data_IF_151319867747
#
_entry.id   IF_151319867747
#
_cell.length_a   1.000
_cell.length_b   1.000
_cell.length_c   1.000
_cell.angle_alpha   90.00
_cell.angle_beta   90.00
_cell.angle_gamma   90.00
#
_symmetry.space_group_name_H-M   'P 1'
#
loop_
_entity.id
_entity.type
_entity.pdbx_description
1 polymer ?
#
# COMPACT_ATOMS: atom_id res chain seq x y z
N UNK A 1 26.24 -5.45 4.07
CA UNK A 1 24.89 -5.35 4.23
C UNK A 1 23.85 -6.67 3.93
N UNK A 2 23.11 -6.95 4.68
CA UNK A 2 22.39 -7.86 4.61
C UNK A 2 21.73 -8.15 3.39
N UNK A 3 21.48 -9.27 2.81
CA UNK A 3 20.66 -9.39 1.50
C UNK A 3 19.42 -8.62 1.47
N UNK A 4 18.74 -9.07 2.63
CA UNK A 4 17.69 -8.43 2.76
C UNK A 4 17.46 -6.78 2.98
N UNK A 5 18.22 -6.37 3.77
CA UNK A 5 18.95 -4.79 3.42
C UNK A 5 19.17 -4.20 2.10
N UNK A 6 19.53 -5.16 1.03
CA UNK A 6 19.67 -4.83 -0.30
C UNK A 6 18.65 -4.53 -0.76
N UNK A 7 18.00 -5.85 -1.16
CA UNK A 7 16.97 -5.70 -1.24
C UNK A 7 15.73 -5.18 -0.82
N UNK A 8 15.50 -4.27 0.44
CA UNK A 8 14.43 -3.32 0.68
C UNK A 8 15.22 -1.67 0.51
N UNK A 9 16.49 -2.15 -0.11
CA UNK A 9 16.86 -0.68 -0.41
C UNK A 9 16.71 -0.68 -2.28
N UNK A 10 16.60 -1.67 -3.06
CA UNK A 10 16.41 -1.79 -4.69
C UNK A 10 14.67 -1.81 -4.81
N UNK A 11 14.17 -1.76 -3.10
CA UNK A 11 12.69 -1.90 -3.61
C UNK A 11 12.40 -0.26 -3.73
N UNK A 12 13.09 0.48 -2.37
CA UNK A 12 13.07 1.62 -2.55
C UNK A 12 13.16 2.83 -3.57
N UNK A 13 14.13 2.22 -4.00
CA UNK A 13 14.95 2.73 -5.37
C UNK A 13 13.84 2.39 -6.44
N UNK A 14 13.74 1.28 -6.55
CA UNK A 14 12.44 1.31 -7.62
C UNK A 14 11.31 1.97 -7.86
N UNK A 15 10.84 2.03 -6.47
CA UNK A 15 9.42 3.06 -6.12
C UNK A 15 9.75 4.48 -6.38
N UNK A 16 11.04 4.89 -6.06
CA UNK A 16 11.67 6.29 -6.20
C UNK A 16 11.56 6.57 -7.78
N UNK A 17 12.06 5.40 -8.45
CA UNK A 17 12.17 5.68 -10.47
C UNK A 17 10.99 5.51 -11.03
N UNK A 18 9.92 4.65 -10.30
CA UNK A 18 8.83 5.11 -10.82
C UNK A 18 7.93 6.25 -11.04
N UNK A 19 8.06 6.61 -9.78
CA UNK A 19 7.40 8.13 -9.09
C UNK A 19 7.99 9.18 -10.08
N UNK A 20 9.05 9.02 -9.98
CA UNK A 20 10.12 10.31 -11.01
C UNK A 20 9.83 9.99 -12.26
N UNK A 21 10.02 8.91 -12.79
CA UNK A 21 9.43 8.43 -14.60
C UNK A 21 7.98 9.34 -14.37
N UNK A 22 7.19 8.28 -13.83
CA UNK A 22 6.11 9.37 -13.87
C UNK A 22 5.72 10.94 -13.91
N UNK A 23 6.66 11.39 -12.73
CA UNK A 23 6.29 12.72 -12.50
C UNK A 23 6.74 13.44 -13.69
N UNK A 24 8.36 13.22 -14.55
CA UNK A 24 9.15 13.52 -15.61
C UNK A 24 8.07 13.53 -16.76
N UNK A 25 7.58 12.56 -17.05
CA UNK A 25 6.43 12.10 -18.40
C UNK A 25 5.03 12.99 -18.09
N UNK A 26 5.06 12.68 -16.69
CA UNK A 26 3.63 13.48 -16.86
C UNK A 26 3.52 15.31 -16.30
N UNK A 27 4.86 15.51 -16.25
CA UNK A 27 4.74 16.67 -16.16
C UNK A 27 5.39 17.45 -16.67
N UNK A 28 6.17 16.71 -18.38
CA UNK A 28 6.49 17.15 -19.54
C UNK A 28 5.22 17.76 -21.15
N UNK A 29 4.18 16.75 -20.15
CA UNK A 29 2.72 16.56 -20.91
C UNK A 29 1.56 17.09 -20.94
N UNK A 30 1.30 17.82 -19.91
CA UNK A 30 0.05 18.51 -19.13
C UNK A 30 0.60 19.88 -18.44
N UNK A 31 -0.63 20.09 -18.47
CA UNK A 31 -0.77 21.61 -17.63
C UNK A 31 -0.93 21.34 -16.15
N UNK A 32 -0.22 22.33 -15.52
CA UNK A 32 -0.21 21.97 -13.91
C UNK A 32 -1.49 21.69 -13.44
N UNK A 33 -2.69 22.06 -13.72
CA UNK A 33 -4.30 22.39 -13.73
C UNK A 33 -4.80 20.71 -13.79
N UNK A 34 -4.21 20.46 -15.37
CA UNK A 34 -4.63 19.04 -16.12
C UNK A 34 -4.29 17.81 -15.48
N UNK A 35 -2.87 17.88 -15.31
CA UNK A 35 -1.78 16.82 -14.68
C UNK A 35 -2.54 15.93 -13.64
N UNK A 36 -3.58 16.26 -13.37
CA UNK A 36 -4.68 15.95 -11.80
C UNK A 36 -5.44 15.80 -11.74
N UNK A 37 -6.49 16.30 -13.08
CA UNK A 37 -7.21 16.39 -13.39
C UNK A 37 -8.07 15.10 -12.97
N UNK A 38 -9.71 14.73 -12.87
CA UNK A 38 -9.98 13.40 -12.92
C UNK A 38 -10.27 12.65 -14.47
N UNK A 39 -10.34 11.81 -14.44
CA UNK A 39 -10.29 10.69 -15.73
C UNK A 39 -11.79 11.36 -16.46
N UNK A 40 -12.69 11.80 -15.77
CA UNK A 40 -14.09 12.33 -16.26
C UNK A 40 -14.01 13.47 -16.89
N UNK A 41 -13.14 14.67 -16.26
CA UNK A 41 -12.81 16.02 -16.79
C UNK A 41 -12.30 15.66 -18.00
N UNK A 42 -11.63 14.96 -18.89
CA UNK A 42 -10.89 14.56 -20.09
C UNK A 42 -11.68 13.82 -20.75
N UNK A 43 -12.86 13.02 -20.64
CA UNK A 43 -14.10 12.37 -20.68
C UNK A 43 -15.04 13.91 -21.40
N UNK A 44 -15.21 14.58 -20.20
CA UNK A 44 -16.28 15.58 -20.95
C UNK A 44 -15.90 16.43 -21.71
N UNK A 45 -14.57 16.84 -22.00
CA UNK A 45 -14.08 17.71 -22.90
C UNK A 45 -14.08 17.47 -24.29
N UNK A 46 -14.24 15.83 -24.57
CA UNK A 46 -13.97 15.48 -25.68
C UNK A 46 -15.42 15.36 -26.05
N UNK A 47 -16.55 15.06 -25.42
CA UNK A 47 -17.95 14.65 -25.52
C UNK A 47 -18.55 16.23 -25.58
N UNK A 48 -18.10 17.23 -25.22
CA UNK A 48 -18.79 18.52 -25.08
C UNK A 48 -18.42 19.28 -26.87
N UNK A 49 -17.01 18.79 -26.93
CA UNK A 49 -16.59 19.46 -28.45
C UNK A 49 -17.12 18.28 -29.83
N UNK A 50 -18.13 17.53 -29.74
CA UNK A 50 -18.78 15.76 -30.26
C UNK A 50 -20.29 16.69 -30.47
N UNK A 51 -20.70 17.75 -30.25
CA UNK A 51 -22.05 18.22 -29.74
C UNK A 51 -23.31 16.94 -29.53
N UNK A 52 -22.75 16.43 -28.00
CA UNK A 52 -23.54 15.47 -27.57
C UNK A 52 -24.65 16.03 -26.38
N UNK A 53 -25.82 15.98 -25.97
CA UNK A 53 -26.39 16.04 -25.01
C UNK A 53 -26.55 15.53 -24.47
N UNK A 54 -25.99 15.72 -22.99
CA UNK A 54 -26.32 14.63 -21.72
C UNK A 54 -27.92 14.20 -21.42
N UNK A 55 -27.35 12.86 -21.50
CA UNK A 55 -29.04 12.32 -21.34
C UNK A 55 -29.34 11.45 -19.72
N UNK A 56 -28.40 12.44 -19.08
CA UNK A 56 -28.61 12.34 -17.47
C UNK A 56 -27.82 13.84 -16.91
N UNK A 57 -28.78 14.08 -15.87
CA UNK A 57 -28.09 15.34 -14.92
C UNK A 57 -28.04 14.86 -13.54
N UNK A 58 -26.87 14.92 -13.14
CA UNK A 58 -26.58 14.59 -11.48
C UNK A 58 -27.89 15.15 -10.76
N UNK A 59 -28.28 14.53 -9.83
CA UNK A 59 -28.86 15.14 -8.81
C UNK A 59 -28.44 16.12 -7.88
N UNK A 60 -27.28 16.03 -7.50
CA UNK A 60 -26.06 16.82 -6.54
C UNK A 60 -24.87 17.11 -7.73
N UNK A 61 -24.70 18.31 -7.78
CA UNK A 61 -23.29 18.61 -8.56
C UNK A 61 -22.33 19.26 -7.30
N UNK A 62 -21.33 19.26 -6.80
CA UNK A 62 -20.60 20.03 -5.94
C UNK A 62 -20.06 21.07 -6.50
N UNK A 63 -20.71 22.20 -6.59
CA UNK A 63 -19.93 23.69 -6.98
C UNK A 63 -18.52 23.46 -6.95
N UNK A 64 -17.93 23.08 -6.49
CA UNK A 64 -16.39 22.92 -6.54
C UNK A 64 -15.71 21.42 -6.89
N UNK A 65 -14.71 20.91 -7.43
CA UNK A 65 -14.42 19.80 -7.83
C UNK A 65 -13.27 19.76 -7.04
N UNK A 66 -13.00 20.30 -6.03
CA UNK A 66 -12.10 20.38 -4.72
C UNK A 66 -12.75 19.24 -3.46
N UNK A 67 -14.19 19.95 -3.74
CA UNK A 67 -15.03 18.44 -2.43
C UNK A 67 -15.12 17.54 -3.60
N UNK A 68 -14.93 17.22 -4.65
CA UNK A 68 -14.86 15.89 -5.37
C UNK A 68 -13.99 14.71 -4.46
N UNK A 69 -12.48 15.75 -5.13
CA UNK A 69 -11.45 15.22 -5.31
C UNK A 69 -10.89 14.91 -4.04
N UNK A 70 -11.68 15.38 -2.66
CA UNK A 70 -11.04 15.75 -1.55
C UNK A 70 -12.25 14.10 -0.93
N UNK A 71 -13.29 13.95 -1.19
CA UNK A 71 -14.22 12.84 -1.30
C UNK A 71 -13.26 11.80 -1.62
N UNK A 72 -12.86 11.35 -2.91
CA UNK A 72 -12.05 10.63 -3.54
C UNK A 72 -11.06 10.58 -2.79
N UNK A 73 -9.47 11.51 -2.16
CA UNK A 73 -8.81 11.71 -1.39
C UNK A 73 -8.97 10.65 0.16
N UNK A 74 -10.27 10.92 0.79
CA UNK A 74 -10.71 10.51 2.23
C UNK A 74 -11.00 8.86 1.59
N UNK A 75 -11.71 8.92 0.55
CA UNK A 75 -12.26 7.49 0.67
C UNK A 75 -10.75 6.26 0.59
N UNK A 76 -9.24 6.69 -0.63
CA UNK A 76 -8.28 6.15 -0.62
C UNK A 76 -7.95 6.15 0.53
N UNK A 77 -7.62 6.95 1.62
CA UNK A 77 -7.11 7.55 2.67
C UNK A 77 -7.85 5.85 3.81
N UNK A 78 -8.83 6.05 3.56
CA UNK A 78 -9.40 4.99 4.21
C UNK A 78 -8.69 3.32 3.77
N UNK A 79 -9.35 3.40 2.29
CA UNK A 79 -8.78 2.02 1.73
C UNK A 79 -7.41 1.60 1.87
N UNK A 80 -6.46 2.51 1.96
CA UNK A 80 -5.01 2.16 1.88
C UNK A 80 -4.79 2.35 3.31
N UNK A 81 -5.82 2.31 4.38
CA UNK A 81 -5.61 2.60 5.93
C UNK A 81 -5.55 0.81 6.21
N UNK A 82 -6.62 0.62 6.08
CA UNK A 82 -7.63 -0.76 6.02
C UNK A 82 -6.34 -1.92 4.96
N UNK A 83 -6.15 -1.23 4.42
CA UNK A 83 -5.50 -2.71 3.30
C UNK A 83 -4.03 -2.78 4.30
N UNK A 84 -3.45 -1.90 4.38
CA UNK A 84 -1.91 -1.72 5.29
C UNK A 84 -2.06 -2.25 6.38
N UNK A 85 -3.09 -2.20 7.58
CA UNK A 85 -2.91 -2.85 8.51
C UNK A 85 -3.64 -4.21 8.07
N UNK A 86 -3.89 -4.69 7.01
CA UNK A 86 -4.85 -6.26 7.27
C UNK A 86 -3.09 -7.08 6.78
N UNK A 87 -2.28 -6.15 6.05
CA UNK A 87 -1.31 -6.85 5.28
C UNK A 87 -0.35 -6.49 6.34
N UNK A 88 0.26 -5.72 7.58
CA UNK A 88 1.02 -5.82 8.74
C UNK A 88 0.58 -6.70 9.74
N UNK A 89 -0.85 -6.81 10.00
CA UNK A 89 -1.11 -7.75 10.88
C UNK A 89 -0.61 -9.12 10.03
N UNK A 90 -1.26 -9.57 8.52
CA UNK A 90 -1.01 -10.78 8.33
C UNK A 90 0.67 -11.00 8.82
N UNK A 91 1.90 -9.74 8.43
CA UNK A 91 3.34 -10.31 8.56
C UNK A 91 3.56 -10.22 9.68
N UNK A 92 2.92 -9.88 10.93
CA UNK A 92 2.90 -9.98 12.59
C UNK A 92 3.01 -11.14 12.55
N UNK A 93 1.66 -11.96 12.36
CA UNK A 93 1.44 -13.52 12.41
C UNK A 93 2.35 -14.52 12.37
N UNK A 94 2.91 -14.12 10.78
CA UNK A 94 4.21 -15.35 10.25
C UNK A 94 5.50 -15.14 11.40
N UNK A 95 5.66 -14.07 12.09
CA UNK A 95 6.70 -13.45 13.00
C UNK A 95 7.03 -14.31 14.01
N UNK A 96 5.67 -14.66 14.91
CA UNK A 96 4.72 -15.19 15.83
C UNK A 96 5.07 -16.66 15.63
N UNK A 97 4.88 -17.29 13.89
CA UNK A 97 4.66 -18.59 14.05
C UNK A 97 6.24 -18.52 14.26
N UNK A 98 7.07 -18.20 13.36
CA UNK A 98 8.64 -18.64 13.55
C UNK A 98 8.87 -18.36 14.94
N UNK A 99 8.87 -17.27 15.57
CA UNK A 99 9.13 -17.45 17.06
C UNK A 99 9.24 -18.08 17.75
N UNK A 100 8.08 -18.79 17.79
CA UNK A 100 7.36 -20.36 18.82
C UNK A 100 8.14 -21.78 18.02
N UNK A 101 9.17 -21.61 17.26
CA UNK A 101 9.64 -22.62 16.81
C UNK A 101 11.08 -22.84 17.15
N UNK A 102 11.59 -22.11 17.70
CA UNK A 102 12.98 -21.94 18.00
C UNK A 102 12.93 -22.38 19.47
N UNK A 103 12.22 -22.68 20.09
CA UNK A 103 11.94 -22.35 21.74
C UNK A 103 11.98 -24.80 22.60
N UNK A 104 12.01 -25.11 21.44
CA UNK A 104 11.97 -26.87 22.01
C UNK A 104 12.89 -27.47 21.72
N UNK A 105 14.08 -27.19 22.02
CA UNK A 105 15.55 -28.24 22.31
C UNK A 105 15.93 -28.07 23.46
N UNK A 106 15.29 -28.51 24.48
CA UNK A 106 15.92 -28.83 25.10
C UNK A 106 16.62 -30.46 25.24
N UNK A 107 18.13 -30.80 25.09
CA UNK A 107 18.33 -32.02 25.33
C UNK A 107 18.17 -33.20 26.47
N UNK A 108 17.11 -34.04 25.51
CA UNK A 108 17.05 -35.43 26.11
C UNK A 108 17.93 -36.38 25.98
N UNK A 109 18.63 -36.12 27.41
CA UNK A 109 19.85 -36.79 27.59
C UNK A 109 20.87 -37.04 28.97
N UNK A 110 20.05 -36.90 30.41
CA UNK A 110 20.99 -37.97 31.23
C UNK A 110 20.18 -38.69 32.11
N UNK A 111 20.37 -40.07 32.28
CA UNK A 111 19.74 -40.77 33.08
C UNK A 111 19.83 -40.05 34.53
N UNK A 112 18.39 -40.49 35.57
CA UNK A 112 18.39 -40.52 36.82
C UNK A 112 20.23 -41.69 37.57
N UNK A 113 21.10 -40.83 37.84
CA UNK A 113 21.85 -41.80 38.72
C UNK A 113 21.12 -41.38 40.42
N UNK A 114 20.57 -43.14 40.70
CA UNK A 114 20.33 -43.68 42.13
C UNK A 114 21.44 -42.70 43.25
N UNK A 115 20.72 -42.47 44.24
CA UNK A 115 21.36 -42.03 45.56
C UNK A 115 22.52 -43.19 45.93
N UNK A 116 23.93 -43.22 46.62
CA UNK A 116 24.58 -44.06 47.57
C UNK A 116 23.64 -43.46 48.71
N UNK A 117 23.19 -44.83 49.22
CA UNK A 117 23.07 -45.42 50.98
C UNK A 117 24.73 -45.61 51.54
N UNK A 118 24.36 -44.76 52.56
CA UNK A 118 25.61 -44.79 53.88
C UNK A 118 24.94 -44.86 55.28
N UNK A 119 25.05 -46.18 55.81
CA UNK A 119 24.47 -46.12 57.19
C UNK A 119 25.27 -45.47 58.11
#
# INVERSE_FOLDING_TARGET
MTRKAWTNVILLLALVVIFGVSFVLGGQRTDPEERFAGTDSAATSVIEESGHEPWFSPFFEPESGEVESGLFALQAAIGGGVLGFAVGALWARRRDEDSSGEGTQQPSGASPATPPSMD
#
